data_IF_508390813794
#
_entry.id   IF_508390813794
#
_cell.length_a   1.000
_cell.length_b   1.000
_cell.length_c   1.000
_cell.angle_alpha   90.00
_cell.angle_beta   90.00
_cell.angle_gamma   90.00
#
_symmetry.space_group_name_H-M   'P 1'
#
loop_
_entity.id
_entity.type
_entity.pdbx_description
1 polymer ?
#
# COMPACT_ATOMS: atom_id res chain seq x y z
N UNK A 1 -2.71 -23.06 37.47
CA UNK A 1 -3.03 -22.14 35.98
C UNK A 1 -4.05 -21.02 36.22
N UNK A 2 -3.92 -19.49 36.63
CA UNK A 2 -4.63 -18.73 37.06
C UNK A 2 -5.29 -18.24 35.59
N UNK A 3 -6.69 -18.43 35.62
CA UNK A 3 -7.55 -18.30 34.73
C UNK A 3 -7.32 -16.52 34.21
N UNK A 4 -7.45 -16.53 32.77
CA UNK A 4 -7.04 -14.84 32.30
C UNK A 4 -8.55 -13.97 32.16
N UNK A 5 -8.28 -13.01 33.19
CA UNK A 5 -9.36 -12.16 33.25
C UNK A 5 -10.35 -12.07 31.81
N UNK A 6 -11.37 -11.70 32.22
CA UNK A 6 -12.47 -11.39 30.65
C UNK A 6 -11.51 -10.05 30.43
N UNK A 7 -11.26 -9.01 30.99
CA UNK A 7 -10.65 -7.85 30.52
C UNK A 7 -9.24 -7.63 29.52
N UNK A 8 -8.62 -9.02 29.76
CA UNK A 8 -7.05 -9.48 29.28
C UNK A 8 -7.79 -10.12 28.09
N UNK A 9 -9.12 -10.66 27.93
CA UNK A 9 -9.28 -11.63 26.61
C UNK A 9 -10.15 -10.60 25.77
N UNK A 10 -10.25 -9.61 26.00
CA UNK A 10 -11.24 -8.55 25.57
C UNK A 10 -10.12 -7.71 24.55
N UNK A 11 -9.35 -7.08 25.54
CA UNK A 11 -8.30 -6.39 25.16
C UNK A 11 -6.91 -6.83 24.23
N UNK A 12 -7.14 -8.41 24.15
CA UNK A 12 -6.41 -9.09 22.83
C UNK A 12 -7.23 -9.50 21.69
N UNK A 13 -8.47 -9.53 21.71
CA UNK A 13 -9.40 -9.34 20.66
C UNK A 13 -9.46 -8.16 19.59
N UNK A 14 -9.56 -7.06 20.53
CA UNK A 14 -9.19 -5.78 19.82
C UNK A 14 -8.23 -5.18 18.80
N UNK A 15 -6.90 -6.25 19.39
CA UNK A 15 -5.47 -5.79 19.04
C UNK A 15 -5.30 -6.71 17.84
N UNK A 16 -6.37 -8.02 17.69
CA UNK A 16 -6.08 -8.62 16.43
C UNK A 16 -7.34 -8.72 15.53
N UNK A 17 -8.05 -7.51 15.62
CA UNK A 17 -9.23 -7.24 14.88
C UNK A 17 -8.32 -6.51 13.19
N UNK A 18 -8.29 -7.25 12.37
CA UNK A 18 -7.98 -6.46 11.11
C UNK A 18 -8.04 -5.24 10.60
N UNK A 19 -7.39 -4.55 10.63
CA UNK A 19 -7.20 -2.66 10.31
C UNK A 19 -8.26 -3.60 8.99
N UNK A 20 -9.19 -2.91 8.40
CA UNK A 20 -10.30 -2.55 7.25
C UNK A 20 -8.79 -2.02 6.19
N UNK A 21 -9.03 -2.61 5.51
CA UNK A 21 -7.74 -1.83 4.23
C UNK A 21 -8.58 -0.94 3.00
N UNK A 22 -7.62 0.01 3.47
CA UNK A 22 -8.10 1.90 2.71
C UNK A 22 -8.89 0.94 1.75
N UNK A 23 -10.26 1.52 1.65
CA UNK A 23 -10.79 1.47 0.07
C UNK A 23 -10.10 1.62 -1.32
N UNK A 24 -10.55 0.78 -2.14
CA UNK A 24 -9.61 1.19 -4.24
C UNK A 24 -10.30 2.88 -3.78
N UNK A 25 -9.14 3.69 -4.50
CA UNK A 25 -9.51 4.86 -4.95
C UNK A 25 -10.77 4.88 -5.81
N UNK A 26 -11.63 5.70 -5.97
CA UNK A 26 -12.37 6.14 -6.41
C UNK A 26 -11.93 6.87 -7.90
N UNK A 27 -13.05 6.48 -8.94
CA UNK A 27 -12.96 7.63 -10.31
C UNK A 27 -12.53 8.73 -9.57
N UNK A 28 -11.63 9.86 -10.15
CA UNK A 28 -12.06 11.54 -9.73
C UNK A 28 -11.17 11.33 -8.56
N UNK A 29 -10.54 10.73 -7.32
CA UNK A 29 -10.24 11.00 -6.36
C UNK A 29 -9.05 11.20 -6.30
N UNK A 30 -8.22 12.16 -5.94
CA UNK A 30 -6.86 12.56 -6.00
C UNK A 30 -5.90 11.18 -5.83
N UNK A 31 -4.87 11.44 -6.96
CA UNK A 31 -3.90 10.48 -6.56
C UNK A 31 -3.20 10.62 -5.56
N UNK A 32 -2.76 9.12 -4.49
CA UNK A 32 -2.21 9.38 -3.68
C UNK A 32 -0.64 9.70 -3.52
N UNK A 33 0.01 10.31 -2.81
CA UNK A 33 1.57 10.54 -2.90
C UNK A 33 2.49 8.82 -2.85
N UNK A 34 3.19 8.92 -3.83
CA UNK A 34 3.56 7.68 -4.13
C UNK A 34 5.62 8.06 -4.75
N UNK A 35 6.29 7.49 -4.02
CA UNK A 35 7.49 7.63 -4.49
C UNK A 35 8.33 6.56 -3.98
N UNK A 36 8.66 6.37 -5.00
CA UNK A 36 9.81 5.09 -5.07
C UNK A 36 11.33 4.33 -5.70
N UNK A 37 12.17 4.37 -5.37
CA UNK A 37 13.35 3.77 -6.13
C UNK A 37 12.89 2.86 -7.47
N UNK A 38 13.06 3.48 -8.72
CA UNK A 38 12.55 2.60 -10.18
C UNK A 38 14.08 2.52 -10.68
N UNK A 39 13.89 1.79 -12.26
CA UNK A 39 15.13 1.62 -13.31
C UNK A 39 14.44 1.71 -14.17
N UNK A 40 15.11 2.11 -15.36
CA UNK A 40 14.69 1.85 -16.85
C UNK A 40 16.14 1.60 -17.16
N UNK A 41 15.85 0.64 -18.51
CA UNK A 41 17.42 -0.52 -19.07
C UNK A 41 18.40 -0.24 -18.39
N UNK A 42 18.27 -0.83 -17.01
CA UNK A 42 19.31 -0.66 -15.66
C UNK A 42 19.45 0.63 -14.92
N UNK A 43 18.97 1.47 -15.63
CA UNK A 43 19.59 3.28 -14.68
C UNK A 43 18.34 3.28 -13.63
N UNK A 44 19.12 3.56 -12.43
CA UNK A 44 18.14 3.85 -11.18
C UNK A 44 17.71 5.25 -11.48
N UNK A 45 16.55 5.30 -10.57
CA UNK A 45 16.19 7.17 -10.45
C UNK A 45 15.34 7.00 -9.55
N UNK A 46 14.92 7.96 -8.90
CA UNK A 46 13.74 8.35 -7.65
C UNK A 46 12.27 8.39 -8.74
N UNK A 47 11.61 7.85 -8.73
CA UNK A 47 10.44 7.83 -8.72
C UNK A 47 9.37 9.05 -8.17
N UNK A 48 8.37 9.44 -8.86
CA UNK A 48 7.83 10.82 -7.75
C UNK A 48 6.22 10.89 -8.52
N UNK A 49 5.22 10.39 -8.31
CA UNK A 49 3.96 9.79 -9.09
C UNK A 49 3.69 11.60 -9.43
N UNK A 50 3.91 12.12 -8.23
CA UNK A 50 3.22 13.30 -8.42
C UNK A 50 4.21 14.77 -9.26
N UNK A 51 5.30 14.49 -9.82
CA UNK A 51 6.00 14.86 -10.46
C UNK A 51 5.64 14.58 -11.96
N UNK A 52 5.59 13.31 -12.21
CA UNK A 52 5.10 12.53 -13.39
C UNK A 52 3.65 12.99 -13.69
N UNK A 53 2.69 13.03 -13.19
CA UNK A 53 1.39 13.62 -13.32
C UNK A 53 1.50 15.52 -13.73
N UNK A 54 1.94 16.01 -13.34
CA UNK A 54 2.27 17.39 -14.19
C UNK A 54 2.82 17.33 -15.54
N UNK A 55 3.24 16.37 -16.08
CA UNK A 55 4.24 16.06 -17.28
C UNK A 55 3.05 15.55 -18.36
N UNK A 56 1.93 15.01 -17.48
CA UNK A 56 0.89 14.37 -18.62
C UNK A 56 0.06 13.25 -17.50
N UNK A 57 -0.98 12.49 -18.01
CA UNK A 57 -1.39 11.71 -17.63
C UNK A 57 -0.60 10.23 -17.96
N UNK A 58 -0.81 9.41 -16.42
CA UNK A 58 -0.17 8.94 -16.18
C UNK A 58 -0.95 7.15 -15.68
N UNK A 59 -0.29 6.06 -15.86
CA UNK A 59 -1.18 4.79 -15.96
C UNK A 59 -0.37 4.40 -14.84
N UNK A 60 -0.63 3.75 -13.65
CA UNK A 60 0.08 3.05 -12.57
C UNK A 60 -0.74 1.72 -12.30
N UNK A 61 0.47 0.56 -12.20
CA UNK A 61 -0.39 -0.76 -12.02
C UNK A 61 0.46 -1.84 -10.65
N UNK A 62 0.04 -2.26 -9.80
CA UNK A 62 0.62 -2.64 -8.83
C UNK A 62 0.70 -4.33 -9.14
N UNK A 63 2.14 -5.53 -9.02
CA UNK A 63 2.02 -6.64 -9.58
C UNK A 63 2.70 -7.15 -8.30
N UNK A 64 3.03 -8.52 -8.16
CA UNK A 64 3.23 -9.26 -6.68
C UNK A 64 4.70 -8.99 -7.24
N UNK A 65 5.31 -9.69 -8.07
CA UNK A 65 6.94 -9.55 -8.74
C UNK A 65 7.31 -9.37 -10.03
N UNK A 66 8.48 -8.82 -10.04
CA UNK A 66 9.09 -9.25 -11.48
C UNK A 66 9.64 -10.53 -11.54
N UNK A 67 9.59 -10.81 -12.51
CA UNK A 67 9.97 -11.81 -12.82
C UNK A 67 9.60 -13.54 -12.21
N UNK A 68 8.17 -13.55 -11.99
CA UNK A 68 7.29 -14.49 -11.72
C UNK A 68 5.87 -15.12 -12.70
N UNK A 69 5.67 -16.20 -12.70
CA UNK A 69 4.64 -16.51 -13.09
C UNK A 69 3.45 -16.07 -12.36
N UNK A 70 2.87 -15.61 -13.20
CA UNK A 70 1.32 -15.00 -11.92
C UNK A 70 0.67 -16.32 -11.59
#
# INVERSE_FOLDING_TARGET
MKPLSAATLLLAALLCAPVAALAALKAGDPAPAFKTPAAVAGQAFDFDLSAALKKGPVVLYFFPKAFTKG
#
